data_IF_237276309504
#
_entry.id   IF_237276309504
#
_cell.length_a   1.000
_cell.length_b   1.000
_cell.length_c   1.000
_cell.angle_alpha   90.00
_cell.angle_beta   90.00
_cell.angle_gamma   90.00
#
_symmetry.space_group_name_H-M   'P 1'
#
loop_
_entity.id
_entity.type
_entity.pdbx_description
1 polymer ?
#
# COMPACT_ATOMS: atom_id res chain seq x y z
N UNK A 1 -13.33 14.09 8.02
CA UNK A 1 -14.49 14.81 8.79
C UNK A 1 -14.12 14.90 9.96
N UNK A 2 -14.78 16.06 11.28
CA UNK A 2 -15.21 15.44 12.37
C UNK A 2 -16.66 14.86 12.69
N UNK A 3 -17.27 15.01 11.97
CA UNK A 3 -18.58 14.48 11.71
C UNK A 3 -18.78 12.91 11.47
N UNK A 4 -18.02 12.36 10.49
CA UNK A 4 -18.31 11.37 9.68
C UNK A 4 -16.95 10.66 9.81
N UNK A 5 -16.23 10.73 10.74
CA UNK A 5 -15.08 10.25 10.80
C UNK A 5 -14.32 9.81 9.43
N UNK A 6 -14.44 10.84 8.58
CA UNK A 6 -13.84 10.16 7.07
C UNK A 6 -11.93 10.07 7.22
N UNK A 7 -11.44 10.38 7.88
CA UNK A 7 -9.97 10.74 7.86
C UNK A 7 -9.33 9.67 7.42
N UNK A 8 -9.58 8.53 7.60
CA UNK A 8 -8.78 7.46 7.35
C UNK A 8 -8.65 7.76 5.56
N UNK A 9 -10.11 7.57 5.23
CA UNK A 9 -10.70 7.65 3.37
C UNK A 9 -9.76 8.88 3.32
N UNK A 10 -9.37 9.96 3.48
CA UNK A 10 -9.53 11.21 3.07
C UNK A 10 -7.95 11.35 3.13
N UNK A 11 -6.95 10.33 3.96
CA UNK A 11 -5.70 10.11 4.31
C UNK A 11 -4.69 9.04 2.74
N UNK A 12 -5.81 8.43 2.38
CA UNK A 12 -5.84 7.14 1.44
C UNK A 12 -6.16 7.87 0.18
N UNK A 13 -6.93 8.58 0.10
CA UNK A 13 -7.56 8.95 -1.11
C UNK A 13 -6.74 10.06 -1.60
N UNK A 14 -6.22 11.10 -1.32
CA UNK A 14 -5.52 12.10 -1.22
C UNK A 14 -4.55 12.19 -1.99
N UNK A 15 -3.62 11.02 -1.44
CA UNK A 15 -2.33 10.66 -2.27
C UNK A 15 -2.65 10.40 -3.39
N UNK A 16 -3.72 9.35 -3.95
CA UNK A 16 -3.95 8.29 -4.66
C UNK A 16 -4.53 8.86 -5.73
N UNK A 17 -5.49 9.96 -5.63
CA UNK A 17 -6.33 11.42 -6.42
C UNK A 17 -4.90 12.22 -6.97
N UNK A 18 -3.98 12.69 -5.85
CA UNK A 18 -2.57 13.39 -6.84
C UNK A 18 -1.88 12.76 -8.19
N UNK A 19 -1.53 11.25 -7.85
CA UNK A 19 -1.11 10.51 -8.30
C UNK A 19 -1.78 9.89 -9.55
N UNK A 20 -3.11 10.13 -9.82
CA UNK A 20 -3.98 10.22 -10.44
C UNK A 20 -4.29 11.26 -11.75
N UNK A 21 -4.25 12.11 -10.77
CA UNK A 21 -4.03 13.49 -11.46
C UNK A 21 -2.79 13.91 -12.45
N UNK A 22 -1.45 13.82 -11.86
CA UNK A 22 -0.47 14.07 -12.64
C UNK A 22 -0.22 13.08 -13.82
N UNK A 23 -0.69 11.95 -13.98
CA UNK A 23 -0.36 11.35 -14.67
C UNK A 23 -1.93 11.26 -15.81
N UNK A 24 -2.78 11.76 -15.59
CA UNK A 24 -4.20 11.94 -16.33
C UNK A 24 -4.55 10.41 -16.56
N UNK A 25 -5.67 10.04 -17.47
CA UNK A 25 -6.77 9.30 -17.65
C UNK A 25 -5.53 7.89 -17.82
N UNK A 26 -4.30 7.54 -18.06
CA UNK A 26 -3.54 6.74 -18.24
C UNK A 26 -3.55 6.09 -17.17
N UNK A 27 -4.08 6.57 -15.32
CA UNK A 27 -3.96 5.85 -14.09
C UNK A 27 -5.08 5.51 -13.94
N UNK A 28 -6.10 6.10 -14.65
CA UNK A 28 -7.78 4.97 -14.40
C UNK A 28 -7.42 3.35 -14.80
N UNK A 29 -6.86 3.24 -16.00
CA UNK A 29 -6.30 1.65 -15.83
C UNK A 29 -5.99 1.09 -14.71
N UNK A 30 -4.69 1.65 -14.19
CA UNK A 30 -3.69 1.40 -13.39
C UNK A 30 -4.58 1.29 -11.90
N UNK A 31 -5.57 2.33 -11.72
CA UNK A 31 -6.05 2.25 -10.46
C UNK A 31 -7.55 0.91 -10.44
N UNK A 32 -7.43 0.71 -11.66
CA UNK A 32 -8.74 -0.63 -12.02
C UNK A 32 -7.74 -1.94 -11.78
N UNK A 33 -6.42 -2.32 -11.86
CA UNK A 33 -5.85 -3.26 -11.66
C UNK A 33 -5.42 -3.29 -10.12
N UNK A 34 -5.59 -2.43 -9.56
CA UNK A 34 -5.75 -3.04 -8.00
C UNK A 34 -6.86 -2.99 -7.32
N UNK A 35 -7.99 -3.22 -8.37
CA UNK A 35 -9.51 -4.00 -8.02
C UNK A 35 -10.50 -2.82 -7.76
N UNK A 36 -11.73 -3.67 -7.56
CA UNK A 36 -13.32 -2.99 -7.90
C UNK A 36 -13.40 -1.37 -7.24
N UNK A 37 -13.01 -0.91 -5.48
CA UNK A 37 -12.79 0.10 -5.40
C UNK A 37 -12.12 1.39 -5.40
N UNK A 38 -10.86 1.01 -6.02
CA UNK A 38 -10.13 1.81 -6.57
C UNK A 38 -10.20 1.82 -7.98
N UNK A 39 -11.00 1.11 -9.10
CA UNK A 39 -11.68 1.68 -9.81
C UNK A 39 -12.54 2.38 -9.83
N UNK A 40 -13.54 2.47 -9.00
CA UNK A 40 -14.51 2.87 -8.26
C UNK A 40 -13.91 4.53 -7.90
N UNK A 41 -13.11 4.72 -7.21
CA UNK A 41 -11.81 5.88 -7.46
C UNK A 41 -11.58 6.59 -8.42
N UNK A 42 -10.87 5.61 -9.31
CA UNK A 42 -10.87 6.85 -10.49
C UNK A 42 -12.24 7.41 -11.32
N UNK A 43 -12.99 6.64 -10.92
CA UNK A 43 -14.54 7.33 -12.03
C UNK A 43 -14.75 8.64 -11.31
N UNK A 44 -14.44 8.44 -9.97
CA UNK A 44 -14.89 9.60 -8.86
C UNK A 44 -13.90 10.80 -9.37
N UNK A 45 -12.75 10.56 -9.59
CA UNK A 45 -11.68 11.28 -9.46
C UNK A 45 -12.05 11.88 -10.96
N UNK A 46 -11.85 11.38 -12.28
CA UNK A 46 -12.63 11.68 -13.33
C UNK A 46 -13.64 12.67 -13.30
N UNK A 47 -14.65 12.41 -12.74
CA UNK A 47 -15.72 13.34 -11.80
C UNK A 47 -15.26 14.69 -11.45
N UNK A 48 -14.35 14.49 -10.59
CA UNK A 48 -13.93 15.38 -9.87
C UNK A 48 -13.35 16.80 -10.40
N UNK A 49 -12.53 15.93 -11.33
CA UNK A 49 -11.54 16.84 -12.58
C UNK A 49 -12.72 17.53 -13.40
N UNK A 50 -13.82 16.95 -13.77
CA UNK A 50 -14.25 17.35 -14.77
C UNK A 50 -15.18 18.14 -14.17
N UNK A 51 -15.24 18.93 -12.91
CA UNK A 51 -16.08 19.58 -12.16
C UNK A 51 -17.65 19.13 -12.21
N UNK A 52 -17.66 17.61 -12.30
CA UNK A 52 -18.90 17.02 -12.60
C UNK A 52 -19.23 16.44 -11.27
N UNK A 53 -18.64 16.60 -10.52
CA UNK A 53 -18.84 16.37 -9.01
C UNK A 53 -17.45 16.44 -8.24
N UNK A 54 -17.90 16.07 -6.63
CA UNK A 54 -16.84 16.22 -5.90
C UNK A 54 -16.32 15.27 -5.23
N UNK A 55 -14.99 15.34 -4.50
CA UNK A 55 -13.64 14.19 -4.10
C UNK A 55 -14.68 13.77 -3.06
N UNK A 56 -15.19 14.27 -2.42
CA UNK A 56 -15.74 13.87 -1.26
C UNK A 56 -17.05 13.03 -1.95
N UNK A 57 -17.46 12.87 -3.08
CA UNK A 57 -18.80 12.34 -3.29
C UNK A 57 -17.78 11.06 -3.87
N UNK A 58 -17.31 11.55 -4.61
CA UNK A 58 -16.14 10.21 -4.71
C UNK A 58 -15.60 9.25 -3.83
N UNK A 59 -15.20 9.75 -2.98
CA UNK A 59 -14.74 8.54 -1.34
C UNK A 59 -16.21 7.81 -0.59
N UNK A 60 -17.45 8.97 -0.80
CA UNK A 60 -18.51 8.35 0.14
C UNK A 60 -18.83 7.25 -0.63
N UNK A 61 -19.12 7.06 -2.06
CA UNK A 61 -19.48 6.00 -3.08
C UNK A 61 -18.66 4.97 -2.87
N UNK A 62 -17.56 5.19 -2.32
CA UNK A 62 -16.21 3.33 -2.02
C UNK A 62 -16.56 3.35 -0.79
N UNK A 63 -16.89 4.02 0.26
CA UNK A 63 -17.04 3.70 1.70
C UNK A 63 -18.59 3.30 1.82
N UNK A 64 -19.66 3.82 1.20
CA UNK A 64 -20.90 2.94 0.67
C UNK A 64 -20.63 1.45 0.60
N UNK A 65 -20.11 1.26 -0.84
CA UNK A 65 -19.67 0.32 -1.00
C UNK A 65 -19.24 -0.84 -0.03
N UNK A 66 -18.17 -0.09 0.46
CA UNK A 66 -17.57 -0.94 1.50
C UNK A 66 -17.96 -1.76 3.26
N UNK A 67 -18.79 -0.26 3.23
CA UNK A 67 -19.74 -0.86 4.65
C UNK A 67 -21.29 -1.45 4.30
N UNK A 68 -21.66 -1.77 2.87
CA UNK A 68 -22.49 -2.71 2.22
C UNK A 68 -21.83 -4.25 2.04
N UNK A 69 -20.56 -3.96 1.39
CA UNK A 69 -20.06 -5.49 1.55
C UNK A 69 -19.35 -6.22 2.77
N UNK A 70 -18.88 -5.01 4.00
CA UNK A 70 -17.77 -5.10 5.22
C UNK A 70 -18.45 -4.48 6.04
N UNK A 71 -19.72 -4.31 6.94
CA UNK A 71 -20.62 -3.61 7.42
C UNK A 71 -19.69 -3.52 8.72
N UNK A 72 -19.24 -5.00 9.25
CA UNK A 72 -18.64 -4.77 10.69
C UNK A 72 -16.83 -4.25 10.14
N UNK A 73 -16.35 -3.86 9.22
CA UNK A 73 -15.03 -3.50 9.23
C UNK A 73 -15.00 -1.96 8.68
N UNK A 74 -16.12 -1.72 7.98
CA UNK A 74 -16.62 -0.34 7.71
C UNK A 74 -17.86 0.12 8.14
N UNK A 75 -18.10 0.25 9.10
CA UNK A 75 -19.26 1.23 9.95
C UNK A 75 -19.19 2.75 9.64
N UNK A 76 -20.87 2.60 9.80
CA UNK A 76 -20.94 4.00 9.06
C UNK A 76 -21.35 5.21 10.39
N UNK A 77 -21.43 6.38 10.50
CA UNK A 77 -21.05 6.75 11.40
C UNK A 77 -19.97 8.02 12.22
N UNK A 78 -19.69 7.96 13.33
CA UNK A 78 -18.43 8.46 14.11
C UNK A 78 -17.76 7.35 14.77
N UNK A 79 -17.29 5.96 13.47
CA UNK A 79 -16.96 4.99 14.04
C UNK A 79 -15.49 5.79 13.58
N UNK A 80 -14.50 5.00 14.09
CA UNK A 80 -12.55 5.12 13.19
C UNK A 80 -12.70 4.20 12.38
N UNK A 81 -12.00 4.27 11.31
CA UNK A 81 -11.99 3.18 10.17
C UNK A 81 -10.53 2.42 10.69
N UNK A 82 -9.96 1.19 10.62
CA UNK A 82 -8.95 0.38 11.06
C UNK A 82 -8.19 1.32 9.62
N UNK A 83 -7.19 1.72 9.11
CA UNK A 83 -6.20 2.21 8.13
C UNK A 83 -5.65 0.38 7.32
N UNK A 84 -5.15 -0.66 8.52
CA UNK A 84 -5.10 -1.36 7.69
C UNK A 84 -5.80 -1.85 6.95
N UNK A 85 -7.25 -2.37 7.35
CA UNK A 85 -8.00 -3.06 6.74
C UNK A 85 -8.50 -1.94 5.39
N UNK A 86 -8.85 -0.71 5.50
CA UNK A 86 -9.11 -0.29 4.35
C UNK A 86 -8.00 -0.57 3.43
N UNK A 87 -6.80 -0.06 3.48
CA UNK A 87 -5.51 -0.36 2.41
C UNK A 87 -5.83 -1.51 1.78
N UNK A 88 -5.77 -3.27 3.13
CA UNK A 88 -6.06 -3.75 2.44
C UNK A 88 -6.98 -4.21 1.07
N UNK A 89 -7.93 -3.62 1.36
CA UNK A 89 -9.34 -3.63 0.73
C UNK A 89 -9.26 -2.86 -0.99
N UNK A 90 -8.26 -1.82 -0.58
CA UNK A 90 -8.07 -0.98 -1.78
C UNK A 90 -6.57 -1.35 -2.50
N UNK A 91 -5.57 -1.64 -2.43
CA UNK A 91 -4.34 -2.28 -2.47
C UNK A 91 -4.16 -4.27 -2.37
N UNK A 92 -5.05 -4.69 -1.74
CA UNK A 92 -4.66 -5.73 -1.50
C UNK A 92 -5.16 -7.14 -2.19
N UNK A 93 -6.27 -6.39 -3.02
CA UNK A 93 -7.27 -7.37 -3.96
C UNK A 93 -6.62 -8.06 -5.05
N UNK A 94 -5.42 -7.27 -5.45
CA UNK A 94 -4.52 -8.35 -6.29
C UNK A 94 -3.15 -8.63 -6.02
N UNK A 95 -3.17 -10.03 -6.35
CA UNK A 95 -2.07 -10.87 -6.11
C UNK A 95 -0.68 -10.41 -7.52
N UNK A 96 0.61 -9.82 -6.51
CA UNK A 96 1.31 -9.15 -8.00
C UNK A 96 2.90 -10.32 -7.84
N UNK A 97 2.55 -11.27 -7.22
CA UNK A 97 3.75 -12.10 -7.27
C UNK A 97 3.72 -13.52 -6.53
N UNK A 98 4.27 -14.66 -6.90
CA UNK A 98 3.83 -16.27 -6.65
C UNK A 98 5.04 -16.46 -5.20
N UNK A 99 4.80 -17.10 -4.50
CA UNK A 99 5.91 -17.86 -3.85
C UNK A 99 5.76 -19.56 -3.43
N UNK A 100 6.89 -19.93 -3.75
CA UNK A 100 7.30 -21.22 -4.16
C UNK A 100 7.80 -22.24 -2.85
N UNK A 101 7.44 -22.96 -2.14
CA UNK A 101 8.24 -23.50 -0.99
C UNK A 101 9.28 -24.52 -1.54
N UNK A 102 10.00 -24.88 -1.29
CA UNK A 102 11.33 -25.52 -1.92
C UNK A 102 12.26 -25.92 -1.18
N UNK A 103 12.30 -27.51 -1.08
CA UNK A 103 14.09 -28.14 -0.42
C UNK A 103 15.25 -27.55 -0.55
N UNK A 104 16.00 -27.23 0.31
CA UNK A 104 17.03 -26.95 0.30
C UNK A 104 18.22 -28.38 0.02
N UNK A 105 17.84 -29.30 -0.06
CA UNK A 105 18.95 -30.51 -0.18
C UNK A 105 18.28 -31.02 -1.94
N UNK A 106 17.31 -31.85 -1.97
CA UNK A 106 16.71 -32.15 -3.21
C UNK A 106 16.05 -31.89 -4.13
N UNK A 107 15.70 -30.62 -3.77
CA UNK A 107 15.05 -29.40 -4.54
C UNK A 107 13.68 -29.40 -5.35
N UNK A 108 13.09 -30.78 -4.33
CA UNK A 108 11.44 -30.61 -4.43
C UNK A 108 10.63 -29.58 -4.48
N UNK A 109 9.74 -28.98 -4.83
CA UNK A 109 9.05 -28.13 -4.99
C UNK A 109 7.40 -28.57 -4.37
N UNK A 110 6.94 -28.31 -3.16
CA UNK A 110 5.66 -28.63 -2.53
C UNK A 110 4.14 -27.85 -3.19
N UNK A 111 4.69 -26.16 -2.92
CA UNK A 111 3.51 -25.50 -2.81
C UNK A 111 3.65 -24.33 -3.42
N UNK A 112 2.71 -23.90 -4.50
CA UNK A 112 2.76 -22.61 -5.06
C UNK A 112 1.26 -21.67 -4.39
N UNK A 113 1.43 -20.57 -3.93
CA UNK A 113 0.40 -19.56 -3.42
C UNK A 113 0.69 -18.42 -3.89
N UNK A 114 -0.15 -17.53 -3.32
CA UNK A 114 0.25 -16.16 -3.40
C UNK A 114 1.08 -15.32 -2.22
N UNK A 115 2.00 -14.58 -3.03
CA UNK A 115 3.23 -13.78 -2.38
C UNK A 115 3.20 -12.95 -2.37
N UNK A 116 2.72 -11.65 -3.07
CA UNK A 116 2.85 -10.34 -2.82
C UNK A 116 1.44 -9.43 -2.87
N UNK A 117 0.81 -8.93 -2.09
CA UNK A 117 -0.49 -8.27 -2.39
C UNK A 117 -0.11 -6.43 -2.28
N UNK A 118 -0.68 -5.72 -2.85
CA UNK A 118 -0.47 -4.36 -2.60
C UNK A 118 -0.36 -3.74 -1.21
N UNK A 119 -0.68 -4.15 -0.54
CA UNK A 119 -0.77 -4.07 0.53
C UNK A 119 0.36 -4.57 2.01
N UNK A 120 1.09 -4.21 2.22
CA UNK A 120 2.13 -4.77 3.26
C UNK A 120 2.68 -4.26 4.56
N UNK A 121 2.73 -4.66 5.60
CA UNK A 121 3.28 -4.57 7.27
C UNK A 121 4.32 -4.45 7.39
N UNK A 122 5.06 -3.77 7.23
CA UNK A 122 6.38 -3.72 7.97
C UNK A 122 6.93 -3.96 8.97
N UNK A 123 7.14 -5.31 9.55
CA UNK A 123 7.27 -5.62 10.65
C UNK A 123 9.09 -5.87 11.76
N UNK A 124 9.50 -5.98 12.19
CA UNK A 124 10.65 -5.76 12.99
C UNK A 124 11.45 -7.42 12.35
N UNK A 125 12.25 -6.65 11.62
CA UNK A 125 13.23 -8.04 11.07
C UNK A 125 14.22 -8.49 12.02
N UNK A 126 14.54 -9.21 12.87
CA UNK A 126 15.51 -9.25 13.83
C UNK A 126 16.82 -9.41 13.08
N UNK A 127 16.65 -10.29 11.78
CA UNK A 127 18.13 -10.45 11.02
C UNK A 127 18.20 -9.16 10.14
N UNK A 128 18.01 -8.56 9.82
CA UNK A 128 18.14 -7.13 9.29
C UNK A 128 19.02 -6.09 10.47
N UNK A 129 18.05 -6.46 11.77
CA UNK A 129 18.51 -5.51 12.83
C UNK A 129 19.57 -6.03 13.06
N UNK A 130 19.86 -7.26 13.46
CA UNK A 130 21.42 -8.14 13.80
C UNK A 130 22.70 -7.41 12.98
N UNK A 131 21.99 -7.52 11.58
CA UNK A 131 23.32 -7.17 10.05
C UNK A 131 23.44 -5.76 10.50
N UNK A 132 22.52 -4.88 10.36
CA UNK A 132 22.57 -3.50 10.36
C UNK A 132 22.12 -2.29 10.96
N UNK A 133 21.65 -2.96 12.39
CA UNK A 133 21.32 -1.60 13.66
C UNK A 133 20.07 -1.31 12.96
N UNK A 134 19.88 -0.29 13.14
CA UNK A 134 18.54 0.45 13.06
C UNK A 134 18.63 1.07 11.78
N UNK A 135 20.02 0.93 11.02
CA UNK A 135 20.29 1.78 9.64
C UNK A 135 20.05 0.89 8.35
N UNK A 136 18.46 0.07 8.48
CA UNK A 136 17.73 -0.58 7.17
C UNK A 136 16.73 0.49 6.64
N UNK A 137 16.46 0.13 5.71
CA UNK A 137 15.27 0.55 4.94
C UNK A 137 14.30 -0.03 4.53
N UNK A 138 13.05 0.39 3.05
CA UNK A 138 11.67 -0.43 3.20
C UNK A 138 12.53 -1.53 2.06
N UNK A 139 13.95 -0.69 1.41
CA UNK A 139 14.16 -1.93 -0.27
C UNK A 139 15.44 -2.91 0.63
N UNK A 140 15.45 -2.67 1.74
CA UNK A 140 16.25 -4.01 2.53
C UNK A 140 15.43 -4.97 3.10
N UNK A 141 14.33 -4.26 3.36
CA UNK A 141 13.40 -4.75 4.04
C UNK A 141 12.64 -5.95 3.10
N UNK A 142 12.17 -5.32 2.04
CA UNK A 142 11.31 -5.84 1.24
C UNK A 142 12.33 -7.56 0.18
N UNK A 143 13.50 -7.25 0.09
CA UNK A 143 14.68 -8.11 -0.21
C UNK A 143 14.58 -9.00 0.81
N UNK A 144 14.95 -8.74 1.69
CA UNK A 144 14.42 -9.73 2.74
C UNK A 144 13.57 -10.85 2.47
N UNK A 145 12.42 -10.04 2.62
CA UNK A 145 11.07 -10.93 2.85
C UNK A 145 11.03 -11.75 1.57
N UNK A 146 11.95 -11.70 -0.18
CA UNK A 146 12.03 -12.72 -0.65
C UNK A 146 12.52 -14.29 -0.47
N UNK A 147 13.32 -13.97 0.50
CA UNK A 147 13.28 -15.59 0.84
C UNK A 147 13.34 -15.89 2.48
N UNK A 148 12.12 -17.10 2.68
CA UNK A 148 12.29 -17.29 4.08
C UNK A 148 12.21 -18.33 4.50
N UNK A 149 13.21 -18.90 5.31
CA UNK A 149 13.62 -20.10 5.63
C UNK A 149 12.04 -20.75 6.64
N UNK A 150 11.04 -21.50 6.69
CA UNK A 150 10.60 -21.93 7.13
C UNK A 150 11.02 -22.90 8.38
N UNK A 151 10.23 -23.06 9.49
CA UNK A 151 10.43 -24.24 10.08
C UNK A 151 9.60 -25.34 9.81
N UNK A 152 10.35 -25.88 9.01
CA UNK A 152 9.53 -26.89 8.05
C UNK A 152 10.62 -28.08 7.57
N UNK A 153 10.68 -29.65 7.93
CA UNK A 153 11.48 -30.30 7.03
C UNK A 153 10.92 -30.99 5.45
N UNK A 154 11.42 -31.34 4.83
CA UNK A 154 11.16 -31.62 4.01
C UNK A 154 10.50 -33.07 3.66
N UNK A 155 9.33 -33.50 3.55
CA UNK A 155 9.09 -34.86 3.84
C UNK A 155 9.75 -36.09 3.32
N UNK A 156 10.00 -35.66 1.90
CA UNK A 156 11.48 -36.86 1.11
C UNK A 156 12.62 -37.00 1.59
N UNK A 157 13.41 -36.15 2.42
CA UNK A 157 14.96 -35.99 2.33
C UNK A 157 14.97 -35.71 3.98
N UNK A 158 14.32 -35.14 4.53
CA UNK A 158 14.67 -34.61 6.17
C UNK A 158 15.15 -33.03 5.99
N UNK A 159 15.70 -32.88 4.79
CA UNK A 159 16.04 -31.40 4.49
C UNK A 159 15.48 -30.19 4.91
N UNK A 160 15.84 -28.82 4.99
CA UNK A 160 15.29 -28.13 5.64
C UNK A 160 14.30 -27.04 4.47
N UNK A 161 12.97 -26.55 4.65
CA UNK A 161 12.16 -25.99 3.34
C UNK A 161 12.62 -24.31 3.32
N UNK A 162 12.24 -23.61 2.39
CA UNK A 162 12.50 -22.10 1.93
C UNK A 162 11.31 -22.00 1.06
N UNK A 163 10.65 -20.79 1.44
CA UNK A 163 10.09 -20.17 0.82
C UNK A 163 10.93 -19.39 -0.33
N UNK A 164 10.46 -19.04 -1.52
CA UNK A 164 10.90 -18.18 -2.45
C UNK A 164 10.02 -17.19 -3.12
N UNK A 165 9.92 -15.87 -2.75
CA UNK A 165 8.72 -15.08 -3.16
C UNK A 165 9.73 -14.33 -4.71
N UNK A 166 8.61 -14.18 -5.82
CA UNK A 166 8.94 -13.38 -6.73
C UNK A 166 8.17 -12.67 -7.18
N UNK A 167 8.15 -11.30 -7.50
CA UNK A 167 7.04 -10.80 -8.59
C UNK A 167 7.09 -10.99 -9.83
N UNK A 168 5.92 -11.40 -10.17
CA UNK A 168 5.44 -11.83 -11.29
C UNK A 168 4.78 -10.34 -12.32
N UNK A 169 4.14 -10.04 -11.65
CA UNK A 169 3.93 -8.98 -12.66
C UNK A 169 4.01 -7.23 -11.99
N UNK A 170 4.20 -6.40 -11.96
CA UNK A 170 4.68 -4.81 -11.60
C UNK A 170 3.00 -4.30 -10.85
N UNK A 171 3.03 -3.97 -9.45
CA UNK A 171 2.31 -3.52 -9.29
C UNK A 171 2.36 -1.97 -9.40
N UNK A 172 0.93 -1.20 -10.14
CA UNK A 172 1.16 0.18 -10.37
C UNK A 172 1.59 0.90 -9.24
N UNK A 173 0.89 0.65 -8.07
CA UNK A 173 1.41 1.45 -6.57
C UNK A 173 1.52 0.20 -5.44
N UNK A 174 1.52 0.55 -4.22
CA UNK A 174 1.38 -0.39 -3.38
C UNK A 174 1.48 0.71 -2.50
N UNK A 175 0.85 -0.54 -0.97
CA UNK A 175 1.28 0.53 0.64
C UNK A 175 1.92 -0.11 1.30
N UNK A 176 2.28 0.28 2.09
CA UNK A 176 3.58 0.00 2.93
C UNK A 176 3.42 0.36 4.44
N UNK A 177 2.19 -0.31 5.35
CA UNK A 177 2.01 0.33 7.16
C UNK A 177 3.00 -0.09 7.56
N UNK A 178 4.30 1.05 8.30
CA UNK A 178 5.03 0.85 8.86
C UNK A 178 5.31 0.85 10.77
N UNK A 179 5.00 -0.44 11.25
CA UNK A 179 5.04 -0.59 12.46
C UNK A 179 6.07 0.02 13.55
N UNK A 180 7.26 -0.48 12.62
CA UNK A 180 8.39 -0.35 13.30
C UNK A 180 9.03 1.48 12.90
N UNK A 181 9.27 2.30 14.17
CA UNK A 181 9.71 3.80 13.84
C UNK A 181 11.08 3.81 13.48
N UNK A 182 11.98 2.64 13.25
CA UNK A 182 12.98 2.68 13.07
C UNK A 182 13.51 2.81 11.79
N UNK A 183 12.43 1.93 11.29
CA UNK A 183 12.78 1.95 9.39
C UNK A 183 12.85 3.12 8.88
N UNK A 184 13.89 3.62 7.95
CA UNK A 184 13.92 4.60 6.98
C UNK A 184 13.26 4.47 5.95
N UNK A 185 12.37 5.42 5.28
CA UNK A 185 12.00 5.23 4.45
C UNK A 185 12.81 5.58 3.14
N UNK A 186 12.83 5.26 1.46
CA UNK A 186 13.14 5.02 0.98
C UNK A 186 12.43 6.19 -0.08
N UNK A 187 13.07 7.23 -0.50
CA UNK A 187 12.63 8.27 -1.89
C UNK A 187 12.16 7.62 -2.89
N UNK A 188 12.92 6.47 -2.85
CA UNK A 188 13.08 6.18 -4.40
C UNK A 188 13.51 4.63 -4.20
N UNK A 189 12.69 3.28 -4.45
CA UNK A 189 12.75 2.24 -4.22
C UNK A 189 12.79 1.12 -5.60
N UNK A 190 13.63 0.50 -5.81
CA UNK A 190 13.93 -0.42 -6.56
C UNK A 190 13.28 -1.62 -6.19
N UNK A 191 12.64 -2.13 -7.30
CA UNK A 191 11.90 -3.45 -6.89
C UNK A 191 12.19 -4.57 -8.49
N UNK A 192 12.81 -5.79 -7.63
CA UNK A 192 13.19 -6.61 -8.73
C UNK A 192 11.53 -7.39 -9.25
N UNK A 193 11.04 -7.35 -10.51
CA UNK A 193 9.95 -8.11 -11.10
C UNK A 193 10.28 -8.49 -12.17
N UNK A 194 10.21 -9.99 -12.45
CA UNK A 194 10.60 -10.89 -13.85
C UNK A 194 12.16 -10.76 -14.04
N UNK A 195 12.98 -10.46 -12.96
CA UNK A 195 14.58 -10.17 -13.14
C UNK A 195 14.59 -9.39 -13.99
N UNK A 196 13.83 -7.48 -13.93
CA UNK A 196 13.53 -6.31 -14.26
C UNK A 196 13.96 -5.58 -13.10
N UNK A 197 14.64 -4.36 -12.94
CA UNK A 197 14.35 -3.67 -11.95
C UNK A 197 13.50 -2.91 -12.68
N UNK A 198 12.06 -2.25 -11.81
CA UNK A 198 11.22 -1.13 -11.31
C UNK A 198 11.55 -0.45 -10.19
N UNK A 199 11.31 1.15 -11.25
CA UNK A 199 11.83 1.98 -9.75
C UNK A 199 10.63 2.90 -9.58
N UNK A 200 10.44 2.76 -8.09
CA UNK A 200 9.25 3.83 -7.46
C UNK A 200 9.21 4.64 -7.01
N UNK A 201 8.88 6.01 -6.75
CA UNK A 201 8.95 6.67 -6.06
C UNK A 201 7.79 6.97 -4.85
N UNK A 202 8.07 7.95 -3.57
CA UNK A 202 7.43 7.83 -2.77
C UNK A 202 6.50 9.26 -3.16
N UNK A 203 5.20 8.88 -2.63
CA UNK A 203 4.09 9.59 -3.57
C UNK A 203 2.92 10.18 -2.58
N UNK A 204 3.00 9.56 -0.95
CA UNK A 204 2.29 9.69 0.02
C UNK A 204 2.78 8.99 1.13
N UNK A 205 3.03 9.92 2.26
CA UNK A 205 3.07 9.27 3.68
C UNK A 205 1.44 9.51 4.75
N UNK A 206 1.03 8.71 5.03
CA UNK A 206 0.01 8.59 6.22
C UNK A 206 0.36 8.81 7.60
N UNK A 207 0.05 9.84 8.16
CA UNK A 207 0.48 9.76 9.85
C UNK A 207 -0.90 9.56 10.49
N UNK A 208 -0.72 8.41 11.71
CA UNK A 208 -1.51 8.50 12.75
C UNK A 208 -1.18 9.20 14.23
N UNK A 209 -2.19 9.46 14.28
CA UNK A 209 -2.23 10.05 15.78
C UNK A 209 -3.66 10.29 16.93
N UNK A 210 -3.51 9.59 17.91
CA UNK A 210 -4.93 9.29 18.49
C UNK A 210 -6.48 9.33 17.97
N UNK A 211 -6.22 8.43 16.75
CA UNK A 211 -7.61 8.27 15.91
C UNK A 211 -7.81 9.35 15.02
N UNK A 212 -6.78 10.12 14.55
CA UNK A 212 -7.06 10.78 13.11
C UNK A 212 -5.85 10.27 12.40
N UNK A 213 -5.85 10.97 11.53
CA UNK A 213 -5.34 10.11 9.94
C UNK A 213 -5.00 11.80 9.58
N UNK A 214 -3.67 11.91 9.27
CA UNK A 214 -3.22 12.83 8.12
C UNK A 214 -2.48 12.60 6.96
N UNK A 215 -2.42 13.36 5.95
CA UNK A 215 -1.55 13.00 4.71
C UNK A 215 -0.61 14.21 4.04
N UNK A 216 0.76 13.51 3.68
CA UNK A 216 1.32 14.34 3.18
C UNK A 216 1.61 13.93 1.31
N UNK A 217 1.04 14.20 0.15
CA UNK A 217 1.03 14.10 -0.69
C UNK A 217 2.74 14.57 -1.42
N UNK A 218 3.48 13.88 -2.02
CA UNK A 218 4.86 14.33 -2.59
C UNK A 218 4.57 14.25 -4.14
N UNK A 219 4.73 15.45 -4.56
CA UNK A 219 4.49 15.36 -6.36
C UNK A 219 6.23 14.97 -6.82
N UNK A 220 6.30 14.74 -8.00
CA UNK A 220 7.58 14.30 -9.00
C UNK A 220 8.87 15.58 -9.03
N UNK A 221 8.22 16.68 -8.49
CA UNK A 221 9.37 18.15 -8.33
C UNK A 221 9.28 17.67 -7.32
N UNK A 222 9.26 16.79 -6.11
CA UNK A 222 9.92 16.87 -4.59
C UNK A 222 8.89 17.70 -3.88
N UNK A 223 7.85 18.82 -4.10
CA UNK A 223 7.09 19.52 -3.53
C UNK A 223 5.61 18.92 -2.76
N UNK A 224 5.66 19.17 -1.33
CA UNK A 224 5.19 18.73 -0.07
C UNK A 224 3.57 19.34 -0.48
N UNK A 225 2.33 18.46 0.06
CA UNK A 225 1.60 18.88 0.35
C UNK A 225 0.87 18.24 1.34
N UNK A 226 0.34 19.04 2.72
CA UNK A 226 -0.40 18.86 3.81
C UNK A 226 -1.77 19.01 3.22
N UNK A 227 -2.55 17.57 3.50
CA UNK A 227 -3.80 17.60 4.19
C UNK A 227 -4.08 16.70 5.31
N UNK A 228 -5.69 17.20 5.77
CA UNK A 228 -6.02 17.14 6.83
C UNK A 228 -7.44 17.37 6.78
N UNK A 229 -8.27 16.24 6.42
CA UNK A 229 -9.72 16.39 6.37
C UNK A 229 -10.76 17.24 7.40
N UNK A 230 -9.98 17.47 8.69
CA UNK A 230 -10.22 18.15 9.66
C UNK A 230 -10.34 19.40 9.32
N UNK A 231 -8.70 19.82 9.46
CA UNK A 231 -8.26 20.93 9.48
C UNK A 231 -8.11 22.00 8.14
N UNK A 232 -7.79 21.26 7.04
CA UNK A 232 -8.04 21.79 5.42
C UNK A 232 -9.06 21.54 5.10
N UNK A 233 -9.94 20.21 5.18
CA UNK A 233 -11.48 20.11 4.36
C UNK A 233 -10.76 19.52 3.28
N UNK A 234 -11.46 20.46 2.69
CA UNK A 234 -11.17 19.77 0.84
C UNK A 234 -10.16 20.37 -0.15
N UNK A 235 -8.77 21.15 0.60
CA UNK A 235 -8.17 21.39 0.33
C UNK A 235 -6.64 20.84 0.81
N UNK A 236 -5.56 20.56 -0.01
CA UNK A 236 -3.80 20.59 0.46
C UNK A 236 -3.59 21.58 0.86
N UNK A 237 -2.32 21.53 1.62
CA UNK A 237 -1.90 23.13 1.45
C UNK A 237 0.06 22.27 1.36
N UNK A 238 0.52 23.46 0.40
CA UNK A 238 2.30 23.26 0.80
C UNK A 238 2.65 23.64 1.57
N UNK A 239 3.47 22.70 1.61
CA UNK A 239 4.41 22.53 3.45
C UNK A 239 5.82 22.79 3.01
N UNK A 240 6.39 22.38 1.84
CA UNK A 240 7.60 22.85 1.47
C UNK A 240 8.03 21.56 0.28
N UNK A 241 9.29 21.87 0.03
CA UNK A 241 10.10 20.50 -0.78
C UNK A 241 11.06 19.34 0.10
N UNK A 242 10.78 18.49 -0.62
CA UNK A 242 12.01 17.30 0.17
C UNK A 242 13.03 17.35 0.25
#
# INVERSE_FOLDING_TARGET
DQVNYSCAYDAVFTPLYNLWQDHGPRWTDRLNELGDYAAELAIGFESFRGNTGTFERARDIVRSQLHKEHPDLFPTGAVVTALDDLTLKIFGSTDWGTSTKKCTKCDVVYEEQSGFCGSQTLTVNSKLRARYGRDYGVSQWLSAQKIARVNQSCPRCGGGLTVFTVLDETPPCFYLSIVDETINFDLNLNLQVNGAKQLYGLRGVIYAKNEHFTSRVIKPDGRVWYHDGIETGSVAVEEGLL
#
